data_IF_903113577980
#
_entry.id   IF_903113577980
#
_cell.length_a   1.000
_cell.length_b   1.000
_cell.length_c   1.000
_cell.angle_alpha   90.00
_cell.angle_beta   90.00
_cell.angle_gamma   90.00
#
_symmetry.space_group_name_H-M   'P 1'
#
loop_
_entity.id
_entity.type
_entity.pdbx_description
1 polymer ?
#
# COMPACT_ATOMS: atom_id res chain seq x y z
N UNK A 1 18.98 -11.95 37.79
CA UNK A 1 18.64 -11.01 38.68
C UNK A 1 19.82 -10.22 40.02
N UNK A 2 19.63 -8.83 39.93
CA UNK A 2 20.06 -7.76 40.45
C UNK A 2 20.03 -8.20 41.84
N UNK A 3 21.10 -7.63 42.90
CA UNK A 3 20.69 -7.88 44.24
C UNK A 3 20.34 -6.37 44.92
N UNK A 4 19.43 -6.35 45.63
CA UNK A 4 18.81 -4.82 46.14
C UNK A 4 19.68 -3.45 46.07
N UNK A 5 21.22 -3.85 46.90
CA UNK A 5 21.66 -2.80 46.57
C UNK A 5 22.07 -2.45 45.04
N UNK A 6 22.41 -3.37 44.70
CA UNK A 6 23.49 -2.84 43.17
C UNK A 6 21.73 -2.51 42.66
N UNK A 7 21.06 -2.92 42.80
CA UNK A 7 19.58 -2.44 41.90
C UNK A 7 19.35 -0.69 42.31
N UNK A 8 19.64 -0.30 44.16
CA UNK A 8 19.96 1.00 44.31
C UNK A 8 20.65 2.49 43.97
N UNK A 9 22.29 1.26 43.75
CA UNK A 9 23.21 2.20 42.76
C UNK A 9 22.76 2.30 41.30
N UNK A 10 22.44 0.97 40.86
CA UNK A 10 21.88 0.92 39.32
C UNK A 10 20.74 2.47 39.13
N UNK A 11 19.78 2.15 39.99
CA UNK A 11 18.89 3.61 39.35
C UNK A 11 19.39 5.01 40.09
N UNK A 12 20.15 5.56 40.70
CA UNK A 12 21.08 6.24 41.32
C UNK A 12 22.02 6.77 40.09
N UNK A 13 22.83 5.80 39.31
CA UNK A 13 23.40 6.33 38.18
C UNK A 13 22.84 6.45 37.18
N UNK A 14 21.50 5.78 36.71
CA UNK A 14 20.65 6.14 35.64
C UNK A 14 20.31 7.18 35.70
N UNK A 15 19.38 7.58 36.89
CA UNK A 15 18.91 9.13 37.24
C UNK A 15 20.10 10.15 37.00
N UNK A 16 21.13 9.76 37.11
CA UNK A 16 22.68 10.63 36.49
C UNK A 16 22.30 11.14 35.01
N UNK A 17 22.56 9.39 34.71
CA UNK A 17 22.38 9.44 33.28
C UNK A 17 21.60 9.99 32.33
N UNK A 18 19.71 10.10 32.71
CA UNK A 18 18.64 10.86 32.02
C UNK A 18 19.22 12.33 32.68
N UNK A 19 19.55 13.36 33.45
CA UNK A 19 20.24 14.47 33.47
C UNK A 19 21.00 15.05 32.24
N UNK A 20 21.99 14.11 32.21
CA UNK A 20 23.58 14.39 30.96
C UNK A 20 22.23 14.12 29.51
N UNK A 21 21.40 13.02 29.28
CA UNK A 21 21.05 13.25 27.84
C UNK A 21 19.69 13.90 27.90
N UNK A 22 19.35 14.20 29.19
CA UNK A 22 18.62 16.02 28.86
C UNK A 22 18.90 17.07 28.49
N UNK A 23 20.30 17.36 28.67
CA UNK A 23 21.20 18.21 28.22
C UNK A 23 22.04 18.05 27.11
N UNK A 24 22.07 16.75 26.70
CA UNK A 24 22.48 16.40 25.43
C UNK A 24 21.85 16.92 24.01
N UNK A 25 20.43 17.04 24.86
CA UNK A 25 18.90 16.85 23.82
C UNK A 25 19.09 18.51 23.49
N UNK A 26 19.35 19.32 24.38
CA UNK A 26 19.17 20.88 24.83
C UNK A 26 20.10 20.87 23.83
N UNK A 27 21.33 20.87 24.15
CA UNK A 27 22.36 21.24 22.88
C UNK A 27 22.57 21.03 21.61
N UNK A 28 21.63 19.31 21.07
CA UNK A 28 21.24 19.55 19.52
C UNK A 28 20.45 19.98 19.16
N UNK A 29 19.17 20.84 19.80
CA UNK A 29 18.36 21.48 19.23
C UNK A 29 18.70 22.89 19.25
N UNK A 30 19.92 23.38 19.75
CA UNK A 30 20.91 24.40 19.72
C UNK A 30 21.85 24.29 18.75
N UNK A 31 21.74 23.53 17.94
CA UNK A 31 23.04 23.27 17.23
C UNK A 31 24.34 23.55 17.73
N UNK A 32 24.70 23.23 18.79
CA UNK A 32 25.54 23.63 19.65
C UNK A 32 26.93 22.24 20.30
N UNK A 33 26.37 21.31 19.36
CA UNK A 33 27.35 20.07 19.40
C UNK A 33 27.36 19.07 17.59
N UNK A 34 27.93 20.51 17.22
CA UNK A 34 28.12 19.94 15.67
C UNK A 34 29.26 18.41 15.57
N UNK A 35 30.46 18.36 16.19
CA UNK A 35 31.10 17.41 16.47
C UNK A 35 30.49 16.12 16.89
N UNK A 36 29.88 16.20 17.64
CA UNK A 36 28.73 14.79 18.05
C UNK A 36 29.90 14.23 19.16
N UNK A 37 30.45 15.25 20.16
CA UNK A 37 31.87 14.26 20.93
C UNK A 37 30.96 14.24 22.29
N UNK A 38 30.19 15.43 23.05
CA UNK A 38 29.38 14.88 24.11
C UNK A 38 28.11 14.13 23.80
N UNK A 39 27.71 13.69 22.65
CA UNK A 39 26.95 12.39 22.10
C UNK A 39 28.01 11.13 22.67
N UNK A 40 29.03 11.32 21.64
CA UNK A 40 29.78 9.85 22.17
C UNK A 40 30.33 9.89 23.08
N UNK A 41 30.44 11.14 24.34
CA UNK A 41 30.50 10.70 25.77
C UNK A 41 29.55 10.18 26.43
N UNK A 42 28.47 10.49 26.18
CA UNK A 42 27.23 10.23 26.71
C UNK A 42 26.74 8.41 26.32
N UNK A 43 27.30 7.92 24.85
CA UNK A 43 26.72 6.77 25.12
C UNK A 43 27.99 5.94 25.13
N UNK A 44 28.87 6.67 26.00
CA UNK A 44 30.15 5.47 25.80
C UNK A 44 30.11 5.28 27.17
N UNK A 45 29.60 6.46 28.59
CA UNK A 45 29.01 6.38 29.86
C UNK A 45 27.88 5.49 29.77
N UNK A 46 27.04 5.59 29.32
CA UNK A 46 25.69 4.26 29.24
C UNK A 46 26.23 2.65 28.90
N UNK A 47 27.50 2.72 27.91
CA UNK A 47 27.75 1.36 27.76
C UNK A 47 28.61 1.16 28.66
N UNK A 48 29.17 1.68 29.42
CA UNK A 48 29.87 1.78 30.92
C UNK A 48 28.94 0.82 32.16
N UNK A 49 28.30 1.91 32.31
CA UNK A 49 26.95 1.18 33.00
C UNK A 49 26.17 -0.41 32.51
N UNK A 50 25.85 -0.33 31.21
CA UNK A 50 25.36 -1.30 30.70
C UNK A 50 26.40 -2.66 31.19
N UNK A 51 27.94 -2.99 30.94
CA UNK A 51 28.87 -3.27 31.08
C UNK A 51 28.93 -3.72 32.72
N UNK A 52 28.81 -2.21 33.57
CA UNK A 52 29.05 -3.06 35.31
C UNK A 52 28.22 -3.59 35.62
N UNK A 53 26.60 -3.43 35.76
CA UNK A 53 25.31 -4.15 35.78
C UNK A 53 25.16 -5.03 34.88
N UNK A 54 25.97 -6.06 33.82
CA UNK A 54 26.09 -6.81 33.32
C UNK A 54 24.71 -7.08 32.75
N UNK A 55 24.25 -5.66 31.73
CA UNK A 55 23.07 -5.82 31.11
C UNK A 55 23.26 -6.30 29.89
N UNK A 56 24.31 -6.39 29.29
CA UNK A 56 24.34 -6.73 28.19
C UNK A 56 23.97 -7.72 27.36
N UNK A 57 22.98 -8.72 28.30
CA UNK A 57 22.59 -9.80 27.28
C UNK A 57 20.81 -9.51 27.39
N UNK A 58 20.80 -8.32 27.87
CA UNK A 58 19.31 -7.81 27.72
C UNK A 58 19.25 -6.63 26.87
N UNK A 59 20.20 -6.07 26.48
CA UNK A 59 20.38 -4.87 26.26
C UNK A 59 21.15 -5.39 24.50
N UNK A 60 20.35 -6.33 23.74
CA UNK A 60 21.07 -7.45 22.15
C UNK A 60 20.50 -5.61 21.65
N UNK A 61 21.80 -5.28 21.51
CA UNK A 61 21.54 -3.55 20.63
C UNK A 61 21.43 -4.35 19.71
N UNK A 62 20.10 -3.93 18.66
CA UNK A 62 20.25 -3.38 17.46
C UNK A 62 21.44 -2.24 16.91
N UNK A 63 22.08 -2.80 15.66
CA UNK A 63 23.07 -1.69 15.23
C UNK A 63 22.47 -0.33 15.27
N UNK A 64 23.11 0.55 16.28
CA UNK A 64 22.78 1.89 16.21
C UNK A 64 22.77 2.97 14.97
N UNK A 65 22.23 2.84 13.52
CA UNK A 65 21.74 3.17 12.44
C UNK A 65 21.61 5.13 13.20
N UNK A 66 22.05 6.06 13.98
CA UNK A 66 21.32 7.04 13.84
C UNK A 66 20.18 7.69 13.94
N UNK A 67 19.31 7.31 14.01
CA UNK A 67 17.78 7.42 14.14
C UNK A 67 17.14 7.36 15.14
N UNK A 68 16.98 8.10 15.69
CA UNK A 68 16.11 8.77 17.11
C UNK A 68 14.68 8.12 16.69
N UNK A 69 14.30 7.41 17.86
CA UNK A 69 12.67 7.02 17.89
C UNK A 69 11.62 8.07 17.72
N UNK A 70 11.91 9.10 17.62
CA UNK A 70 11.35 10.08 17.22
C UNK A 70 10.37 10.08 16.41
N UNK A 71 9.53 10.10 16.33
CA UNK A 71 8.54 10.27 14.90
C UNK A 71 8.52 11.80 14.57
N UNK A 72 9.19 11.58 13.20
CA UNK A 72 9.29 13.18 12.96
C UNK A 72 7.87 13.64 12.08
N UNK A 73 6.98 14.30 12.62
CA UNK A 73 5.94 15.01 12.59
C UNK A 73 5.45 15.82 11.28
N UNK A 74 6.75 15.86 10.39
CA UNK A 74 6.63 16.57 9.12
C UNK A 74 7.11 15.38 7.66
N UNK A 75 6.36 15.37 6.82
CA UNK A 75 6.43 14.69 5.37
C UNK A 75 6.20 13.30 5.78
N UNK A 76 5.31 12.66 5.99
CA UNK A 76 5.23 11.02 5.74
C UNK A 76 5.33 10.73 4.57
N UNK A 77 5.24 11.76 3.85
CA UNK A 77 4.95 11.55 2.10
C UNK A 77 6.89 11.29 1.79
N UNK A 78 7.67 11.98 1.89
CA UNK A 78 9.27 11.55 1.87
C UNK A 78 9.51 9.92 2.65
N UNK A 79 8.85 9.98 3.27
CA UNK A 79 8.71 8.55 4.21
C UNK A 79 8.89 7.54 3.51
N UNK A 80 8.26 7.25 2.72
CA UNK A 80 8.23 6.30 1.40
C UNK A 80 8.81 6.05 0.13
N UNK A 81 9.95 5.25 0.45
CA UNK A 81 11.01 5.66 -0.14
C UNK A 81 11.30 4.38 -1.55
N UNK A 82 10.60 3.07 -1.03
CA UNK A 82 10.51 2.51 -1.98
C UNK A 82 9.61 2.85 -3.51
N UNK A 83 9.78 2.23 -4.77
CA UNK A 83 9.65 2.88 -6.22
C UNK A 83 8.55 2.26 -6.65
N UNK A 84 8.06 1.03 -5.89
CA UNK A 84 6.68 0.44 -5.86
C UNK A 84 5.55 1.04 -5.02
N UNK A 85 5.95 1.32 -4.06
CA UNK A 85 5.15 1.89 -3.05
C UNK A 85 4.45 3.50 -4.12
N UNK A 86 5.75 4.06 -3.63
CA UNK A 86 5.59 5.35 -4.45
C UNK A 86 4.06 5.69 -5.80
N UNK A 87 4.79 4.21 -6.34
CA UNK A 87 3.10 4.17 -7.60
C UNK A 87 2.56 4.06 -7.10
N UNK A 88 1.93 3.09 -6.13
CA UNK A 88 0.93 2.71 -5.65
C UNK A 88 0.39 4.00 -4.80
N UNK A 89 0.88 4.38 -4.19
CA UNK A 89 0.50 5.96 -3.03
C UNK A 89 0.08 6.89 -3.99
N UNK A 90 0.88 6.97 -5.47
CA UNK A 90 0.18 8.21 -6.24
C UNK A 90 -1.01 8.01 -6.85
N UNK A 91 -0.92 7.01 -6.94
CA UNK A 91 -2.17 5.96 -7.95
C UNK A 91 -3.43 5.81 -6.40
N UNK A 92 -3.13 5.53 -5.15
CA UNK A 92 -4.44 5.90 -4.58
C UNK A 92 -4.92 7.29 -4.04
N UNK A 93 -3.43 8.36 -4.55
CA UNK A 93 -4.17 9.72 -4.37
C UNK A 93 -4.91 10.40 -5.15
N UNK A 94 -4.84 9.73 -6.09
CA UNK A 94 -5.73 9.60 -7.29
C UNK A 94 -7.34 9.10 -7.08
N UNK A 95 -7.57 8.25 -6.99
CA UNK A 95 -8.55 7.53 -6.51
C UNK A 95 -9.80 8.09 -5.81
N UNK A 96 -9.20 8.89 -5.63
CA UNK A 96 -10.56 9.84 -4.66
C UNK A 96 -11.03 9.44 -3.12
N UNK A 97 -10.01 8.67 -2.24
CA UNK A 97 -10.41 8.69 -0.80
C UNK A 97 -10.81 9.90 0.25
N UNK A 98 -11.49 9.46 0.60
CA UNK A 98 -11.38 10.69 1.99
C UNK A 98 -10.16 10.84 2.11
N UNK A 99 -9.98 12.43 3.60
CA UNK A 99 -8.72 12.48 4.18
C UNK A 99 -8.43 11.53 4.91
N UNK A 100 -9.40 10.90 5.50
CA UNK A 100 -9.87 10.42 6.71
C UNK A 100 -8.90 8.81 6.11
N UNK A 101 -9.47 8.20 5.10
CA UNK A 101 -9.10 6.74 4.77
C UNK A 101 -7.73 6.98 4.18
N UNK A 102 -7.50 8.20 3.52
CA UNK A 102 -6.00 8.46 2.83
C UNK A 102 -5.14 8.64 3.86
N UNK A 103 -5.20 9.04 5.03
CA UNK A 103 -4.33 8.81 6.44
C UNK A 103 -4.20 7.92 6.89
N UNK A 104 -4.86 6.87 6.79
CA UNK A 104 -5.13 5.75 7.33
C UNK A 104 -4.43 4.44 6.38
N UNK A 105 -4.28 4.79 5.41
CA UNK A 105 -3.84 4.42 3.97
C UNK A 105 -2.54 4.57 4.23
N UNK A 106 -1.94 5.89 4.27
CA UNK A 106 -0.65 6.30 4.82
C UNK A 106 -0.01 5.31 6.13
N UNK A 107 -0.83 5.49 6.92
CA UNK A 107 -0.13 4.52 8.19
C UNK A 107 0.10 3.05 7.19
N UNK A 108 -0.61 2.71 6.78
CA UNK A 108 -0.53 1.24 6.43
C UNK A 108 0.87 1.54 5.35
N UNK A 109 1.16 2.33 4.67
CA UNK A 109 1.71 2.17 3.38
C UNK A 109 3.78 2.42 4.24
N UNK A 110 3.36 3.01 5.38
CA UNK A 110 4.51 3.74 6.67
C UNK A 110 4.80 2.29 6.94
N UNK A 111 4.15 1.51 7.63
CA UNK A 111 4.37 -0.17 8.66
C UNK A 111 4.78 -0.97 7.15
N UNK A 112 4.22 -1.27 5.98
CA UNK A 112 4.95 -1.92 4.69
C UNK A 112 6.40 -1.06 4.89
N UNK A 113 6.71 0.16 4.51
CA UNK A 113 8.11 0.89 4.29
C UNK A 113 8.61 -0.19 5.00
N UNK A 114 8.53 0.80 6.35
CA UNK A 114 9.62 0.15 7.78
C UNK A 114 9.61 -1.98 7.67
N UNK A 115 8.56 -2.39 7.36
CA UNK A 115 8.75 -4.17 6.80
C UNK A 115 10.26 -4.35 5.91
N UNK A 116 10.02 -3.49 5.03
CA UNK A 116 10.81 -3.52 3.83
C UNK A 116 12.48 -2.94 4.44
N UNK A 117 12.42 -1.98 4.90
CA UNK A 117 13.91 -1.81 5.82
C UNK A 117 14.25 -2.73 6.88
N UNK A 118 13.16 -3.15 7.77
CA UNK A 118 13.74 -4.52 8.24
C UNK A 118 13.93 -6.01 6.84
N UNK A 119 13.11 -6.38 6.47
CA UNK A 119 13.77 -7.22 5.44
C UNK A 119 15.00 -6.84 4.93
N UNK A 120 15.70 -5.38 4.40
CA UNK A 120 17.07 -4.76 4.02
C UNK A 120 17.97 -5.17 4.45
N UNK A 121 17.85 -4.87 5.77
CA UNK A 121 18.62 -4.48 7.65
C UNK A 121 18.88 -6.75 7.37
N UNK A 122 17.82 -7.32 7.91
CA UNK A 122 18.81 -8.83 7.65
C UNK A 122 18.63 -9.44 6.51
N UNK A 123 18.61 -9.02 5.55
CA UNK A 123 19.30 -9.41 4.05
C UNK A 123 20.99 -8.83 4.27
N UNK A 124 20.99 -7.74 4.22
CA UNK A 124 22.67 -7.30 4.17
C UNK A 124 23.45 -7.92 5.61
N UNK A 125 22.84 -8.29 6.99
CA UNK A 125 23.12 -8.87 7.66
C UNK A 125 23.80 -10.36 7.42
N UNK A 126 23.08 -11.09 6.33
CA UNK A 126 23.39 -12.55 6.20
C UNK A 126 24.49 -12.40 5.04
N UNK A 127 24.33 -11.38 4.12
CA UNK A 127 25.67 -10.86 2.88
C UNK A 127 27.23 -10.65 3.56
N UNK A 128 26.62 -10.11 4.95
CA UNK A 128 27.83 -9.69 6.14
C UNK A 128 28.62 -10.46 6.69
N UNK A 129 27.43 -11.62 7.12
CA UNK A 129 27.79 -13.02 7.68
C UNK A 129 29.12 -13.76 6.21
N UNK A 130 28.61 -14.15 5.07
CA UNK A 130 29.27 -14.68 4.23
C UNK A 130 30.30 -13.88 3.60
N UNK A 131 30.14 -12.83 3.51
CA UNK A 131 31.84 -11.64 3.50
C UNK A 131 33.16 -12.24 4.50
N UNK A 132 32.48 -11.92 5.62
CA UNK A 132 33.55 -12.33 6.80
C UNK A 132 33.94 -13.68 7.01
N UNK A 133 33.29 -14.60 6.78
CA UNK A 133 33.80 -15.95 6.59
C UNK A 133 34.29 -16.42 5.35
N UNK A 134 34.23 -15.43 4.25
CA UNK A 134 35.12 -16.22 2.83
C UNK A 134 36.74 -16.65 3.00
N UNK A 135 36.95 -16.26 4.33
CA UNK A 135 38.31 -15.91 4.41
C UNK A 135 38.90 -17.68 5.67
N UNK A 136 37.35 -18.24 6.14
CA UNK A 136 37.41 -19.74 6.63
C UNK A 136 37.61 -20.81 5.85
N UNK A 137 38.50 -21.27 6.01
CA UNK A 137 38.80 -23.06 5.27
C UNK A 137 37.34 -23.98 5.68
N UNK A 138 36.78 -23.60 6.77
CA UNK A 138 35.88 -24.40 7.69
C UNK A 138 34.33 -23.15 7.99
N UNK A 139 33.16 -23.25 7.59
CA UNK A 139 32.61 -22.73 8.39
C UNK A 139 32.17 -23.25 9.87
N UNK A 140 32.24 -22.62 10.88
CA UNK A 140 31.90 -23.55 12.10
C UNK A 140 29.89 -23.57 12.46
N UNK A 141 30.29 -24.70 12.90
CA UNK A 141 28.86 -25.40 12.93
C UNK A 141 28.15 -24.48 13.78
N UNK A 142 28.22 -24.04 14.27
CA UNK A 142 27.09 -22.47 15.21
C UNK A 142 26.55 -21.42 14.21
N UNK A 143 28.22 -20.91 13.00
CA UNK A 143 28.28 -19.93 11.76
C UNK A 143 27.06 -20.69 10.97
N UNK A 144 26.95 -21.74 10.71
CA UNK A 144 26.31 -22.55 10.19
C UNK A 144 24.84 -22.67 9.96
N UNK A 145 24.17 -22.63 11.16
CA UNK A 145 23.11 -22.54 12.28
C UNK A 145 22.54 -21.18 12.14
N UNK A 146 23.65 -20.74 12.63
CA UNK A 146 22.87 -19.26 12.52
C UNK A 146 22.59 -18.25 11.55
N UNK A 147 23.23 -18.89 10.01
CA UNK A 147 22.92 -18.31 8.82
C UNK A 147 21.53 -19.19 8.45
N UNK A 148 21.51 -20.32 8.61
CA UNK A 148 20.03 -20.71 8.54
C UNK A 148 19.51 -20.52 8.93
N UNK A 149 19.20 -20.18 10.40
CA UNK A 149 18.06 -19.52 11.11
C UNK A 149 17.85 -18.09 10.73
N UNK A 150 18.98 -17.34 10.30
CA UNK A 150 18.68 -15.91 9.62
C UNK A 150 17.92 -16.18 8.34
N UNK A 151 18.44 -17.02 7.46
CA UNK A 151 17.63 -17.11 6.21
C UNK A 151 15.99 -17.82 6.02
N UNK A 152 15.85 -18.55 7.11
CA UNK A 152 14.48 -18.81 7.75
C UNK A 152 13.88 -17.88 7.34
N UNK A 153 14.30 -16.94 8.70
CA UNK A 153 13.81 -15.05 9.21
C UNK A 153 13.07 -14.76 8.12
N UNK A 154 14.34 -14.44 6.76
CA UNK A 154 14.62 -14.05 5.83
C UNK A 154 13.02 -14.09 4.50
N UNK A 155 12.95 -15.72 4.21
CA UNK A 155 11.89 -16.44 3.64
C UNK A 155 11.03 -16.15 4.34
N UNK A 156 10.66 -16.13 5.94
CA UNK A 156 9.08 -15.91 6.81
C UNK A 156 8.44 -14.41 6.51
N UNK A 157 9.68 -12.91 6.22
CA UNK A 157 9.53 -11.96 5.84
C UNK A 157 9.28 -11.64 4.52
N UNK A 158 9.50 -12.46 3.71
CA UNK A 158 9.55 -12.14 2.22
C UNK A 158 8.19 -12.77 1.93
N UNK A 159 7.73 -13.58 2.48
CA UNK A 159 6.07 -14.01 2.51
C UNK A 159 4.97 -13.05 2.93
N UNK A 160 5.45 -12.80 4.43
CA UNK A 160 4.84 -11.88 4.89
C UNK A 160 4.89 -10.11 4.13
N UNK A 161 5.92 -9.62 3.67
CA UNK A 161 6.10 -8.49 2.76
C UNK A 161 5.05 -8.54 1.62
N UNK A 162 5.08 -10.09 0.77
CA UNK A 162 4.48 -9.92 -0.39
C UNK A 162 3.09 -10.05 0.21
N UNK A 163 2.40 -10.87 1.36
CA UNK A 163 1.00 -11.22 1.53
C UNK A 163 0.90 -9.38 1.75
N UNK A 164 1.41 -8.63 2.79
CA UNK A 164 0.71 -7.24 3.07
C UNK A 164 0.99 -6.15 1.52
N UNK A 165 1.69 -6.22 0.57
CA UNK A 165 2.09 -5.63 -0.48
C UNK A 165 0.40 -5.91 -1.08
N UNK A 166 0.43 -7.34 -1.60
CA UNK A 166 -0.83 -7.41 -2.13
C UNK A 166 -1.96 -7.23 -1.81
N UNK A 167 -2.24 -6.92 -0.23
CA UNK A 167 -3.55 -6.31 0.52
C UNK A 167 -3.12 -5.06 0.54
N UNK A 168 -2.21 -4.11 0.14
CA UNK A 168 -1.86 -2.91 -0.12
C UNK A 168 -2.79 -2.50 -1.22
N UNK A 169 -2.18 -3.60 -2.47
CA UNK A 169 -2.41 -3.42 -3.77
C UNK A 169 -3.64 -3.44 -3.73
N UNK A 170 -4.69 -4.52 -3.29
CA UNK A 170 -6.13 -4.81 -3.13
C UNK A 170 -6.76 -3.40 -2.69
N UNK A 171 -6.33 -2.92 -1.71
CA UNK A 171 -7.18 -1.74 -0.88
C UNK A 171 -6.77 -0.70 -2.15
N UNK A 172 -5.88 -0.45 -2.51
CA UNK A 172 -5.71 0.89 -3.34
C UNK A 172 -6.45 0.89 -4.67
N UNK A 173 -6.21 -0.01 -4.76
CA UNK A 173 -7.38 -0.24 -5.90
C UNK A 173 -8.82 -0.54 -6.00
N UNK A 174 -9.00 -1.40 -4.85
CA UNK A 174 -10.69 -1.87 -4.35
C UNK A 174 -11.50 -0.07 -4.15
N UNK A 175 -10.84 1.09 -3.77
CA UNK A 175 -11.43 2.32 -3.45
C UNK A 175 -11.35 2.52 -4.61
N UNK A 176 -10.41 2.35 -6.13
CA UNK A 176 -10.44 2.97 -7.07
C UNK A 176 -11.85 2.65 -8.01
N UNK A 177 -12.20 1.41 -7.29
CA UNK A 177 -13.76 0.78 -7.91
C UNK A 177 -15.11 0.68 -7.09
N UNK A 178 -15.07 1.46 -5.53
CA UNK A 178 -15.78 1.48 -4.60
C UNK A 178 -16.23 3.22 -4.79
N UNK A 179 -14.91 3.82 -5.33
CA UNK A 179 -15.37 5.16 -5.67
C UNK A 179 -15.28 5.65 -6.98
N UNK A 180 -15.56 4.95 -7.60
CA UNK A 180 -15.96 4.97 -9.24
C UNK A 180 -17.10 5.04 -9.23
N UNK A 181 -17.89 5.92 -8.77
CA UNK A 181 -19.69 6.09 -8.93
C UNK A 181 -19.96 5.18 -10.04
N UNK A 182 -19.35 4.74 -10.82
CA UNK A 182 -19.72 4.08 -12.19
C UNK A 182 -18.35 3.12 -12.46
N UNK A 183 -18.37 2.05 -12.91
CA UNK A 183 -17.47 1.07 -13.74
C UNK A 183 -16.85 0.91 -14.91
N UNK A 184 -18.63 1.63 -15.60
CA UNK A 184 -17.78 1.56 -17.30
C UNK A 184 -17.59 2.77 -17.73
N UNK A 185 -16.49 3.08 -18.35
CA UNK A 185 -15.87 4.31 -19.05
C UNK A 185 -17.01 5.26 -19.57
N UNK A 186 -18.21 4.63 -20.38
CA UNK A 186 -19.16 5.32 -20.93
C UNK A 186 -20.18 5.83 -20.21
N UNK A 187 -20.61 5.32 -19.27
CA UNK A 187 -21.46 5.85 -18.14
C UNK A 187 -20.46 7.15 -17.25
N UNK A 188 -19.65 6.87 -16.66
CA UNK A 188 -18.49 8.10 -16.22
C UNK A 188 -18.70 8.73 -17.10
N UNK A 189 -18.29 8.84 -18.34
CA UNK A 189 -18.39 10.44 -19.53
C UNK A 189 -19.60 10.97 -19.24
N UNK A 190 -20.82 9.81 -19.28
CA UNK A 190 -21.98 10.85 -19.50
C UNK A 190 -22.51 11.84 -18.39
N UNK A 191 -21.80 10.65 -16.89
CA UNK A 191 -22.02 11.48 -15.49
C UNK A 191 -21.06 12.85 -15.74
N UNK A 192 -19.60 12.80 -16.10
CA UNK A 192 -19.06 13.61 -15.93
C UNK A 192 -19.24 14.81 -16.87
N UNK A 193 -20.16 15.17 -17.75
CA UNK A 193 -20.83 15.78 -18.81
C UNK A 193 -21.77 15.95 -17.92
N UNK A 194 -22.95 15.48 -17.65
CA UNK A 194 -23.99 15.65 -16.48
C UNK A 194 -23.90 16.58 -15.46
N UNK A 195 -22.64 16.44 -14.97
CA UNK A 195 -21.95 17.13 -13.39
C UNK A 195 -21.63 18.70 -14.15
N UNK A 196 -21.25 18.76 -15.10
CA UNK A 196 -20.77 19.98 -15.70
C UNK A 196 -22.49 20.98 -16.07
N UNK A 197 -23.45 20.26 -16.78
CA UNK A 197 -24.28 20.86 -16.77
C UNK A 197 -25.15 21.34 -15.55
N UNK A 198 -25.65 22.70 -15.49
CA UNK A 198 -26.31 22.81 -14.18
C UNK A 198 -27.59 22.68 -14.05
N UNK A 199 -27.85 21.11 -13.60
CA UNK A 199 -28.92 20.33 -13.40
C UNK A 199 -29.66 20.70 -12.10
N UNK A 200 -30.54 20.65 -11.43
CA UNK A 200 -30.73 20.57 -9.92
C UNK A 200 -30.59 19.62 -9.70
N UNK A 201 -29.94 19.53 -7.97
CA UNK A 201 -29.69 18.49 -7.21
C UNK A 201 -30.85 17.46 -7.10
N UNK A 202 -31.80 17.20 -7.43
CA UNK A 202 -32.55 16.40 -7.74
C UNK A 202 -32.75 16.05 -8.66
N UNK A 203 -32.66 16.24 -9.65
CA UNK A 203 -32.53 16.07 -11.21
C UNK A 203 -31.18 15.07 -11.64
N UNK A 204 -29.87 15.89 -10.68
CA UNK A 204 -29.26 15.05 -10.85
C UNK A 204 -28.87 13.40 -10.18
N UNK A 205 -29.43 13.78 -8.93
CA UNK A 205 -29.77 11.91 -8.29
C UNK A 205 -30.23 11.11 -9.05
N UNK A 206 -31.72 11.51 -9.61
CA UNK A 206 -32.41 10.59 -10.74
C UNK A 206 -31.86 10.36 -11.93
N UNK A 207 -31.18 11.73 -12.30
CA UNK A 207 -29.84 11.11 -13.32
C UNK A 207 -28.75 9.94 -12.87
N UNK A 208 -28.51 10.05 -11.93
CA UNK A 208 -27.57 9.35 -11.30
C UNK A 208 -28.16 7.87 -11.14
N UNK A 209 -29.39 7.98 -10.72
CA UNK A 209 -30.33 6.75 -10.65
C UNK A 209 -30.33 5.63 -12.15
N UNK A 210 -30.53 6.47 -13.26
CA UNK A 210 -30.64 5.69 -14.26
C UNK A 210 -29.30 5.45 -14.95
N UNK A 211 -28.58 6.36 -14.50
CA UNK A 211 -27.04 5.92 -14.68
C UNK A 211 -26.68 4.51 -14.44
N UNK A 212 -27.10 4.21 -13.51
CA UNK A 212 -26.62 2.60 -12.52
C UNK A 212 -27.63 1.76 -13.39
N UNK A 213 -28.22 1.78 -13.39
CA UNK A 213 -29.77 1.10 -14.19
C UNK A 213 -29.14 0.87 -16.04
N UNK A 214 -28.55 1.57 -16.56
CA UNK A 214 -28.01 1.58 -17.72
C UNK A 214 -26.65 1.26 -17.34
N UNK A 215 -25.51 1.12 -16.57
CA UNK A 215 -25.00 0.00 -16.28
C UNK A 215 -24.79 -1.14 -16.35
N UNK A 216 -26.21 -1.40 -15.53
CA UNK A 216 -26.33 -2.76 -15.34
C UNK A 216 -26.61 -3.35 -16.41
N UNK A 217 -27.53 -2.48 -17.56
CA UNK A 217 -27.45 -3.13 -18.86
C UNK A 217 -26.80 -3.35 -19.73
N UNK A 218 -25.69 -2.38 -19.65
CA UNK A 218 -24.06 -2.51 -20.20
C UNK A 218 -23.37 -3.63 -19.54
N UNK A 219 -23.30 -3.82 -18.67
CA UNK A 219 -23.10 -5.32 -18.06
C UNK A 219 -23.40 -6.78 -18.71
N UNK A 220 -24.81 -6.65 -18.83
CA UNK A 220 -25.62 -7.59 -19.56
C UNK A 220 -25.35 -7.45 -21.07
N UNK A 221 -25.35 -6.74 -21.34
CA UNK A 221 -24.94 -6.59 -22.73
C UNK A 221 -23.48 -7.18 -22.79
N UNK A 222 -22.14 -7.04 -22.40
CA UNK A 222 -21.18 -7.07 -23.07
C UNK A 222 -21.37 -8.83 -22.21
N UNK A 223 -21.95 -9.32 -21.00
CA UNK A 223 -21.96 -10.72 -20.74
C UNK A 223 -22.16 -11.64 -22.15
N UNK A 224 -23.43 -11.15 -22.43
CA UNK A 224 -23.97 -11.79 -23.89
C UNK A 224 -23.40 -11.35 -24.92
N UNK A 225 -22.62 -10.71 -25.30
CA UNK A 225 -21.20 -10.18 -26.25
C UNK A 225 -20.25 -11.49 -25.92
N UNK A 226 -20.07 -11.72 -24.98
CA UNK A 226 -18.63 -12.33 -24.66
C UNK A 226 -19.18 -14.27 -24.50
N UNK A 227 -20.35 -14.46 -23.99
CA UNK A 227 -20.80 -15.61 -24.05
C UNK A 227 -21.39 -15.82 -25.93
N UNK A 228 -21.49 -14.44 -27.06
CA UNK A 228 -21.94 -15.39 -27.71
C UNK A 228 -20.16 -15.28 -28.87
N UNK A 229 -19.54 -14.56 -28.33
CA UNK A 229 -18.10 -14.75 -29.15
C UNK A 229 -17.60 -15.92 -28.42
N UNK A 230 -17.59 -16.56 -27.35
CA UNK A 230 -17.23 -18.10 -26.89
C UNK A 230 -17.98 -19.14 -27.50
N UNK A 231 -19.23 -19.08 -27.91
CA UNK A 231 -20.01 -19.77 -28.83
C UNK A 231 -19.82 -19.82 -30.65
N UNK A 232 -19.31 -18.61 -30.58
CA UNK A 232 -18.73 -18.56 -32.81
C UNK A 232 -17.28 -19.08 -32.50
N UNK A 233 -16.82 -19.36 -31.78
CA UNK A 233 -14.93 -19.63 -31.52
C UNK A 233 -15.42 -21.52 -31.48
N UNK A 234 -16.25 -21.36 -30.54
CA UNK A 234 -16.72 -23.09 -30.83
C UNK A 234 -17.15 -23.92 -31.68
N UNK A 235 -17.80 -22.65 -32.25
CA UNK A 235 -18.62 -23.00 -33.59
C UNK A 235 -17.64 -23.07 -35.06
N UNK A 236 -16.21 -22.72 -34.88
CA UNK A 236 -15.07 -22.15 -35.60
C UNK A 236 -14.46 -23.62 -35.88
N UNK A 237 -13.91 -24.14 -34.69
CA UNK A 237 -13.42 -25.37 -34.02
C UNK A 237 -14.21 -26.83 -34.21
N UNK A 238 -15.25 -26.34 -34.09
CA UNK A 238 -16.47 -27.95 -34.41
C UNK A 238 -16.44 -27.45 -35.88
N UNK A 239 -16.32 -28.88 -36.62
CA UNK A 239 -16.18 -28.79 -38.49
C UNK A 239 -18.16 -28.39 -38.31
N UNK A 240 -17.60 -27.93 -40.24
CA UNK A 240 -18.18 -26.95 -40.57
C UNK A 240 -19.30 -27.70 -41.06
N UNK A 241 -19.77 -28.91 -40.66
CA UNK A 241 -20.67 -29.17 -40.93
C UNK A 241 -22.04 -29.97 -39.84
N UNK A 242 -22.10 -29.15 -38.72
CA UNK A 242 -23.24 -29.18 -38.13
C UNK A 242 -23.85 -28.40 -38.10
N UNK A 243 -25.14 -28.21 -37.74
CA UNK A 243 -26.15 -27.12 -37.70
C UNK A 243 -26.31 -26.70 -36.49
N UNK A 244 -26.35 -25.37 -36.81
CA UNK A 244 -25.61 -24.07 -35.65
C UNK A 244 -26.97 -24.26 -34.35
N UNK A 245 -26.56 -25.01 -33.61
CA UNK A 245 -26.92 -25.06 -32.27
C UNK A 245 -28.22 -24.15 -32.20
N UNK A 246 -29.13 -24.29 -31.82
CA UNK A 246 -30.67 -23.56 -31.47
C UNK A 246 -30.54 -22.14 -30.58
N UNK A 247 -29.06 -23.05 -29.27
CA UNK A 247 -29.10 -22.15 -28.50
C UNK A 247 -27.89 -20.80 -28.54
N UNK A 248 -27.14 -20.75 -30.21
CA UNK A 248 -25.81 -19.99 -30.73
C UNK A 248 -27.39 -18.85 -30.79
N UNK A 249 -28.07 -19.26 -31.94
CA UNK A 249 -29.17 -18.26 -32.43
C UNK A 249 -29.94 -17.58 -31.40
N UNK A 250 -30.88 -17.92 -30.35
CA UNK A 250 -30.89 -17.40 -29.03
C UNK A 250 -30.08 -16.58 -28.43
N UNK A 251 -28.64 -16.71 -28.32
CA UNK A 251 -27.45 -15.57 -27.70
C UNK A 251 -27.46 -14.67 -28.50
N UNK A 252 -27.27 -15.14 -29.62
CA UNK A 252 -27.06 -13.54 -31.00
C UNK A 252 -28.44 -12.82 -30.71
N UNK A 253 -29.80 -13.21 -30.57
CA UNK A 253 -30.83 -12.55 -30.68
C UNK A 253 -30.86 -11.77 -29.38
N UNK A 254 -30.37 -12.45 -28.24
CA UNK A 254 -30.51 -11.57 -27.16
C UNK A 254 -29.47 -10.63 -27.15
N UNK A 255 -28.21 -11.02 -27.71
CA UNK A 255 -26.97 -9.59 -27.74
C UNK A 255 -27.54 -8.55 -28.54
N UNK A 256 -28.29 -9.01 -29.93
CA UNK A 256 -28.52 -8.12 -30.61
C UNK A 256 -29.42 -6.88 -30.02
N UNK A 257 -30.87 -7.22 -29.19
CA UNK A 257 -31.48 -6.87 -28.54
C UNK A 257 -31.05 -5.75 -27.07
N UNK A 258 -29.80 -6.48 -26.39
CA UNK A 258 -29.39 -5.97 -25.75
C UNK A 258 -28.80 -4.73 -26.45
N UNK A 259 -27.91 -4.77 -27.21
CA UNK A 259 -27.33 -3.70 -28.08
C UNK A 259 -28.08 -2.77 -28.69
N UNK A 260 -29.28 -3.09 -29.04
CA UNK A 260 -30.16 -2.11 -29.77
C UNK A 260 -30.47 -1.18 -28.34
N UNK A 261 -30.99 -2.31 -26.80
CA UNK A 261 -31.47 -1.24 -25.60
C UNK A 261 -30.59 -0.42 -25.11
N UNK A 262 -28.83 -0.65 -25.25
CA UNK A 262 -27.98 -0.02 -24.92
C UNK A 262 -27.70 1.67 -25.93
N UNK A 263 -27.91 1.47 -27.29
CA UNK A 263 -27.85 2.11 -28.01
C UNK A 263 -28.91 3.49 -27.47
N UNK A 264 -29.53 2.84 -27.24
CA UNK A 264 -31.32 3.75 -27.14
C UNK A 264 -31.25 4.49 -26.08
N UNK A 265 -31.13 3.62 -24.79
CA UNK A 265 -30.12 4.54 -23.69
C UNK A 265 -29.60 5.54 -23.53
N UNK A 266 -27.58 5.26 -24.56
CA UNK A 266 -26.70 5.65 -24.66
C UNK A 266 -27.12 7.37 -25.22
N UNK A 267 -27.71 7.06 -26.53
CA UNK A 267 -28.37 8.40 -27.24
C UNK A 267 -29.43 9.31 -26.66
N UNK A 268 -30.08 8.76 -25.45
CA UNK A 268 -31.42 9.46 -24.76
C UNK A 268 -30.77 9.89 -23.66
N UNK A 269 -29.50 9.16 -23.09
CA UNK A 269 -28.98 9.91 -21.74
C UNK A 269 -28.13 10.94 -22.80
N UNK A 270 -27.66 10.75 -23.06
CA UNK A 270 -26.66 11.64 -24.21
C UNK A 270 -27.44 13.66 -24.67
N UNK A 271 -28.43 12.85 -25.37
CA UNK A 271 -29.37 14.19 -25.55
C UNK A 271 -29.65 14.73 -24.57
N UNK A 272 -30.36 14.01 -23.59
CA UNK A 272 -30.88 15.05 -22.29
C UNK A 272 -29.36 15.97 -21.19
N UNK A 273 -28.44 15.23 -21.51
CA UNK A 273 -27.34 16.20 -21.18
C UNK A 273 -27.14 17.15 -21.65
N UNK A 274 -27.05 17.11 -23.39
CA UNK A 274 -26.92 18.01 -24.36
C UNK A 274 -27.71 18.72 -23.95
N UNK A 275 -28.88 18.45 -24.02
CA UNK A 275 -30.21 19.87 -23.64
C UNK A 275 -30.27 20.84 -22.77
N UNK A 276 -29.69 19.76 -21.38
CA UNK A 276 -29.55 20.55 -19.93
C UNK A 276 -27.95 21.84 -20.14
N UNK A 277 -27.03 20.86 -21.07
CA UNK A 277 -26.37 22.08 -21.70
C UNK A 277 -26.41 22.83 -22.01
N UNK A 278 -27.58 23.45 -22.83
CA UNK A 278 -27.96 24.18 -24.04
C UNK A 278 -28.43 25.16 -23.48
N UNK A 279 -29.45 24.89 -22.08
CA UNK A 279 -30.33 25.61 -21.19
C UNK A 279 -29.40 26.36 -20.32
N UNK A 280 -27.84 26.23 -20.08
CA UNK A 280 -27.43 26.48 -19.14
C UNK A 280 -26.56 27.75 -19.75
N UNK A 281 -26.58 27.73 -21.02
CA UNK A 281 -25.54 28.83 -21.88
C UNK A 281 -26.43 30.14 -22.00
N UNK A 282 -28.13 29.78 -21.94
CA UNK A 282 -28.81 31.20 -22.51
C UNK A 282 -29.32 32.10 -21.01
#
# INVERSE_FOLDING_TARGET
KLSGPKLADLYADLTVQDKVERQLKKLKAEDLDKDGLKEAEVRQRMLELVHKYGLQDYISMPHFDGRSNDIPEDSHTDMIRDKKLKKLWKSAEYAGFSEKELEELKEEFWHQQMKIDEYNTLRDDIISMGELNDNAIEPGKDFMRSRKEKKMDLKVKEKQLKESYDKLETLAKASSYDNLEFKDPRVYELWALAKRAKMSEEELESFKSELKHFEHRLGKHDFYQEQLKVSEDAMIYSDKNLQIPDKHLQLEQKARDYERKVQKYHTDLRYRIDKALQHSEL
#
